data_IF_553923802861
#
_entry.id   IF_553923802861
#
_cell.length_a   1.000
_cell.length_b   1.000
_cell.length_c   1.000
_cell.angle_alpha   90.00
_cell.angle_beta   90.00
_cell.angle_gamma   90.00
#
_symmetry.space_group_name_H-M   'P 1'
#
loop_
_entity.id
_entity.type
_entity.pdbx_description
1 polymer ?
#
# COMPACT_ATOMS: atom_id res chain seq x y z
N UNK A 1 18.85 26.07 -2.22
CA UNK A 1 18.73 25.02 -1.19
C UNK A 1 18.80 23.59 -2.30
N UNK A 2 19.36 22.80 -2.58
CA UNK A 2 18.77 21.77 -3.81
C UNK A 2 17.33 21.19 -3.61
N UNK A 3 16.53 21.03 -3.57
CA UNK A 3 15.49 20.35 -2.98
C UNK A 3 16.01 18.87 -3.00
N UNK A 4 16.40 17.93 -1.88
CA UNK A 4 16.66 16.11 -1.49
C UNK A 4 15.05 16.03 -2.02
N UNK A 5 14.77 15.31 -3.47
CA UNK A 5 13.85 14.50 -3.72
C UNK A 5 14.12 12.88 -2.75
N UNK A 6 13.40 12.55 -1.87
CA UNK A 6 13.56 11.43 -1.06
C UNK A 6 13.88 10.22 -2.11
N UNK A 7 14.80 9.15 -1.88
CA UNK A 7 15.04 7.97 -3.15
C UNK A 7 13.33 7.35 -2.77
N UNK A 8 12.66 7.29 -2.02
CA UNK A 8 11.84 6.16 -1.26
C UNK A 8 10.62 7.33 -0.27
N UNK A 9 9.57 6.93 -1.27
CA UNK A 9 8.22 7.14 -0.02
C UNK A 9 7.85 6.29 0.28
N UNK A 10 7.28 6.69 1.87
CA UNK A 10 6.93 5.79 2.57
C UNK A 10 5.47 6.36 3.31
N UNK A 11 4.47 5.21 3.21
CA UNK A 11 3.01 5.33 3.35
C UNK A 11 2.47 4.91 4.60
N UNK A 12 2.09 5.31 5.21
CA UNK A 12 1.28 4.75 6.97
C UNK A 12 -0.02 4.60 6.64
N UNK A 13 -1.06 4.03 6.19
CA UNK A 13 -2.37 4.26 6.36
C UNK A 13 -3.43 3.42 7.01
N UNK A 14 -4.78 3.56 7.49
CA UNK A 14 -5.59 3.12 8.07
C UNK A 14 -6.91 3.23 6.84
N UNK A 15 -7.88 2.85 6.91
CA UNK A 15 -9.30 3.11 7.44
C UNK A 15 -10.31 1.70 7.85
N UNK A 16 -11.40 2.43 8.87
CA UNK A 16 -12.20 1.57 9.43
C UNK A 16 -13.53 1.51 8.13
N UNK A 17 -13.72 0.38 7.46
CA UNK A 17 -14.51 0.10 6.63
C UNK A 17 -14.96 -1.53 6.32
N UNK A 18 -16.21 -1.87 6.30
CA UNK A 18 -16.75 -3.22 6.17
C UNK A 18 -16.04 -3.65 4.67
N UNK A 19 -15.05 -4.55 5.02
CA UNK A 19 -14.28 -5.68 3.84
C UNK A 19 -15.03 -6.67 3.64
N UNK A 20 -15.95 -7.57 3.97
CA UNK A 20 -15.66 -8.83 3.57
C UNK A 20 -15.25 -9.54 3.09
N UNK A 21 -14.91 -9.08 1.79
CA UNK A 21 -13.73 -9.77 0.87
C UNK A 21 -12.32 -9.49 1.06
N UNK A 22 -11.96 -9.62 2.38
CA UNK A 22 -10.52 -9.00 2.47
C UNK A 22 -9.72 -10.21 1.92
N UNK A 23 -10.10 -11.46 2.24
CA UNK A 23 -9.33 -12.52 2.59
C UNK A 23 -8.99 -12.73 0.80
N UNK A 24 -9.65 -12.54 -0.58
CA UNK A 24 -9.35 -12.36 -1.68
C UNK A 24 -9.42 -11.44 -2.55
N UNK A 25 -8.65 -10.02 -1.61
CA UNK A 25 -7.58 -8.80 -1.94
C UNK A 25 -6.13 -9.08 -1.41
N UNK A 26 -6.21 -9.89 -0.39
CA UNK A 26 -4.31 -9.99 -0.33
C UNK A 26 -3.93 -10.50 -1.53
N UNK A 27 -3.68 -11.61 -2.21
CA UNK A 27 -3.09 -12.32 -3.41
C UNK A 27 -2.87 -11.16 -4.41
N UNK A 28 -3.73 -10.22 -5.18
CA UNK A 28 -3.91 -9.45 -6.18
C UNK A 28 -3.14 -7.89 -5.45
N UNK A 29 -3.00 -7.67 -4.09
CA UNK A 29 -2.64 -6.84 -3.83
C UNK A 29 -0.83 -6.96 -3.62
N UNK A 30 -0.86 -8.17 -2.94
CA UNK A 30 0.10 -8.39 -2.75
C UNK A 30 1.20 -8.56 -3.64
N UNK A 31 1.03 -9.02 -5.52
CA UNK A 31 1.16 -9.17 -6.58
C UNK A 31 1.26 -7.77 -7.29
N UNK A 32 0.44 -6.62 -6.66
CA UNK A 32 0.82 -5.39 -7.05
C UNK A 32 2.01 -4.77 -6.61
N UNK A 33 2.16 -4.87 -5.64
CA UNK A 33 3.02 -4.28 -4.36
C UNK A 33 4.71 -5.32 -5.30
N UNK A 34 4.37 -6.81 -5.43
CA UNK A 34 5.29 -7.15 -5.84
C UNK A 34 6.03 -6.19 -7.25
N UNK A 35 4.81 -6.18 -8.11
CA UNK A 35 5.22 -5.43 -9.23
C UNK A 35 5.58 -4.33 -9.24
N UNK A 36 5.69 -3.90 -8.40
CA UNK A 36 6.14 -2.26 -8.06
C UNK A 36 7.29 -2.08 -7.65
N UNK A 37 7.59 -3.31 -6.74
CA UNK A 37 8.40 -3.28 -5.46
C UNK A 37 8.81 -2.64 -4.46
N UNK A 38 7.49 -2.17 -3.97
CA UNK A 38 6.79 -2.16 -2.96
C UNK A 38 6.95 -2.64 -1.61
N UNK A 39 7.40 -2.50 -0.54
CA UNK A 39 7.95 -2.94 0.52
C UNK A 39 7.47 -3.00 2.06
N UNK A 40 7.02 -3.53 2.74
CA UNK A 40 6.14 -3.20 4.01
C UNK A 40 4.70 -4.16 4.52
N UNK A 41 4.19 -4.13 5.42
CA UNK A 41 2.99 -4.51 5.59
C UNK A 41 1.35 -4.27 5.48
N UNK A 42 0.97 -4.66 4.73
CA UNK A 42 -0.59 -4.27 5.01
C UNK A 42 -1.22 -5.62 5.22
N UNK A 43 -2.03 -5.10 6.46
CA UNK A 43 -3.02 -5.85 7.16
C UNK A 43 -5.00 -5.63 7.17
N UNK A 44 -5.28 -6.79 6.36
CA UNK A 44 -6.70 -6.98 5.88
C UNK A 44 -7.16 -7.31 7.38
N UNK A 45 -8.37 -7.19 7.63
CA UNK A 45 -9.20 -7.36 8.55
C UNK A 45 -10.61 -7.01 7.81
N UNK A 46 -11.68 -7.92 8.17
CA UNK A 46 -13.30 -7.69 8.12
C UNK A 46 -13.42 -6.30 8.32
N UNK A 47 -12.91 -5.15 9.55
CA UNK A 47 -13.21 -3.94 9.97
C UNK A 47 -12.54 -3.20 9.40
N UNK A 48 -11.70 -3.48 8.29
CA UNK A 48 -11.05 -2.53 7.19
C UNK A 48 -9.51 -2.71 6.86
N UNK A 49 -8.59 -1.99 6.98
CA UNK A 49 -7.04 -2.24 6.17
C UNK A 49 -5.89 -1.46 6.91
N UNK A 50 -4.97 -1.70 7.50
CA UNK A 50 -3.99 -0.95 8.33
C UNK A 50 -2.64 -1.13 7.49
N UNK A 51 -1.61 -0.16 7.60
CA UNK A 51 -0.40 -0.84 7.38
C UNK A 51 0.96 0.32 7.02
N UNK A 52 1.84 -0.29 6.80
CA UNK A 52 2.80 0.53 6.17
C UNK A 52 3.64 0.18 4.98
N UNK A 53 4.08 0.54 4.09
CA UNK A 53 4.61 0.13 2.50
C UNK A 53 5.48 1.75 2.34
N UNK A 54 6.87 1.27 1.56
CA UNK A 54 7.81 2.04 0.79
C UNK A 54 8.12 1.70 -0.37
N UNK A 55 8.82 2.66 -1.04
CA UNK A 55 9.13 1.48 -2.48
C UNK A 55 9.24 3.58 -3.36
N UNK A 56 9.87 2.91 -4.27
CA UNK A 56 9.68 4.54 -5.12
C UNK A 56 8.28 5.01 -5.28
N UNK A 57 8.55 6.43 -5.07
CA UNK A 57 7.15 7.19 -5.33
C UNK A 57 6.12 6.79 -5.96
N UNK A 58 6.59 6.61 -7.63
CA UNK A 58 5.88 5.68 -8.69
C UNK A 58 5.02 4.37 -8.15
N UNK A 59 6.09 3.72 -7.48
CA UNK A 59 5.32 2.29 -7.09
C UNK A 59 4.22 2.27 -6.19
N UNK A 60 4.65 3.51 -4.95
CA UNK A 60 3.85 3.44 -3.62
C UNK A 60 2.13 4.65 -4.38
N UNK A 61 2.26 5.21 -4.79
CA UNK A 61 1.17 5.90 -5.73
C UNK A 61 0.53 4.65 -6.68
N UNK A 62 0.84 3.76 -7.25
CA UNK A 62 0.28 2.95 -7.82
C UNK A 62 -0.76 2.22 -7.03
N UNK A 63 -0.25 1.53 -5.68
CA UNK A 63 -0.34 0.62 -4.50
C UNK A 63 -1.38 1.69 -4.14
N UNK A 64 -1.11 2.94 -3.53
CA UNK A 64 -2.61 3.66 -2.80
C UNK A 64 -3.77 3.98 -4.21
N UNK A 65 -3.75 4.41 -5.36
CA UNK A 65 -4.88 4.68 -6.43
C UNK A 65 -5.47 3.31 -6.65
N UNK A 66 -4.22 1.49 -6.04
CA UNK A 66 -5.69 0.70 -6.42
C UNK A 66 -6.10 0.52 -5.14
N UNK A 67 -5.95 0.90 -3.71
CA UNK A 67 -6.82 0.67 -2.66
C UNK A 67 -8.13 1.75 -2.51
N UNK A 68 -8.11 2.56 -3.25
CA UNK A 68 -8.69 3.75 -3.56
C UNK A 68 -10.33 3.10 -4.45
#
# INVERSE_FOLDING_TARGET
MDSVTPRFLTAALYQFVDLPDFADLREPLQSLCDTHGVRGMLLLAPEGINGTIAGEPQGVHAVLAWLR
#
